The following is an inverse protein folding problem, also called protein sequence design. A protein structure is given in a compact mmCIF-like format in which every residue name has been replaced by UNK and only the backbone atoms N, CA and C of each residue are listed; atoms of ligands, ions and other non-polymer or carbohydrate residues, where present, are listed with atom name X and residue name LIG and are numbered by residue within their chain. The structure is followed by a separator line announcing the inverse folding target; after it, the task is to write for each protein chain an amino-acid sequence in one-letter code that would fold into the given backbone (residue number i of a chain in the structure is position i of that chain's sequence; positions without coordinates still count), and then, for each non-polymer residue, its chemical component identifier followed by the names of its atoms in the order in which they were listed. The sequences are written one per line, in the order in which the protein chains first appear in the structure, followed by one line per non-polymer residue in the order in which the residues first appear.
data_IF_558629879028
#
_entry.id   IF_558629879028
#
_cell.length_a   1.000
_cell.length_b   1.000
_cell.length_c   1.000
_cell.angle_alpha   90.00
_cell.angle_beta   90.00
_cell.angle_gamma   90.00
#
_symmetry.space_group_name_H-M   'P 1'
#
loop_
_entity.id
_entity.type
_entity.pdbx_description
1 polymer ?
#
# COMPACT_ATOMS: atom_id res chain seq x y z
N UNK A 1 54.99 8.52 -8.92
CA UNK A 1 56.10 7.64 -10.22
C UNK A 1 56.00 6.33 -9.71
N UNK A 2 56.02 5.33 -10.00
CA UNK A 2 56.43 3.81 -10.23
C UNK A 2 54.94 2.50 -11.29
N UNK A 3 55.87 2.53 -12.17
CA UNK A 3 54.90 1.39 -13.16
C UNK A 3 55.65 0.01 -12.59
N UNK A 4 55.45 -0.80 -12.53
CA UNK A 4 56.09 -1.88 -13.82
C UNK A 4 54.40 -3.29 -13.58
N UNK A 5 54.01 -3.27 -15.20
CA UNK A 5 54.14 -4.93 -15.83
C UNK A 5 52.70 -5.83 -15.41
N UNK A 6 51.96 -5.46 -16.58
CA UNK A 6 50.79 -6.96 -17.02
C UNK A 6 51.67 -7.93 -17.73
N UNK A 7 51.63 -9.21 -17.49
CA UNK A 7 51.49 -10.08 -18.20
C UNK A 7 50.16 -10.89 -18.56
N UNK A 8 49.60 -10.98 -20.23
CA UNK A 8 48.81 -11.90 -20.21
C UNK A 8 49.71 -13.11 -21.00
N UNK A 9 48.71 -14.46 -20.23
CA UNK A 9 49.00 -15.95 -20.90
C UNK A 9 47.87 -16.27 -22.04
N UNK A 10 47.81 -16.47 -22.51
CA UNK A 10 46.57 -17.07 -23.82
C UNK A 10 46.21 -18.54 -23.68
N UNK A 11 44.68 -18.56 -24.07
CA UNK A 11 44.11 -20.02 -24.43
C UNK A 11 44.27 -21.29 -25.25
N UNK A 12 44.24 -22.33 -24.45
CA UNK A 12 43.69 -23.74 -25.25
C UNK A 12 42.42 -23.80 -24.31
N UNK A 13 41.27 -24.73 -24.98
CA UNK A 13 41.05 -25.28 -26.24
C UNK A 13 39.91 -26.25 -25.83
N UNK A 14 38.69 -26.54 -26.38
CA UNK A 14 37.11 -27.24 -25.88
C UNK A 14 37.84 -28.40 -25.67
N UNK A 15 36.17 -28.43 -25.16
CA UNK A 15 35.80 -29.64 -25.07
C UNK A 15 33.96 -29.68 -24.76
N UNK A 16 32.64 -29.73 -25.95
CA UNK A 16 31.76 -29.30 -25.57
C UNK A 16 31.13 -31.16 -25.23
N UNK A 17 29.69 -30.74 -24.36
CA UNK A 17 28.80 -31.81 -24.31
C UNK A 17 27.31 -31.05 -24.18
N UNK A 18 26.06 -31.29 -24.59
CA UNK A 18 25.62 -30.48 -24.30
C UNK A 18 24.37 -31.22 -23.51
N UNK A 19 24.25 -30.40 -21.93
CA UNK A 19 23.57 -30.67 -21.21
C UNK A 19 22.00 -29.68 -21.49
N UNK A 20 20.83 -29.76 -22.14
CA UNK A 20 19.74 -29.11 -21.95
C UNK A 20 19.36 -28.75 -20.89
N UNK A 21 19.81 -27.43 -20.53
CA UNK A 21 19.06 -26.66 -19.72
C UNK A 21 17.22 -25.50 -20.31
N UNK A 22 16.41 -26.57 -20.00
CA UNK A 22 15.02 -25.76 -20.11
C UNK A 22 14.96 -24.35 -19.57
N UNK A 23 15.18 -23.31 -20.08
CA UNK A 23 15.30 -22.14 -19.67
C UNK A 23 13.72 -21.69 -18.89
N UNK A 24 14.15 -21.65 -17.59
CA UNK A 24 13.31 -21.67 -17.13
C UNK A 24 12.94 -19.53 -16.92
N UNK A 25 11.81 -18.90 -17.58
CA UNK A 25 11.97 -18.01 -18.00
C UNK A 25 11.91 -16.73 -16.30
N UNK A 26 13.08 -16.35 -16.30
CA UNK A 26 13.51 -15.17 -15.45
C UNK A 26 12.92 -14.25 -16.65
N UNK A 27 11.48 -13.12 -15.73
CA UNK A 27 10.99 -12.53 -16.84
C UNK A 27 12.01 -11.37 -16.57
N UNK A 28 12.07 -10.30 -17.96
CA UNK A 28 12.85 -9.69 -18.41
C UNK A 28 12.59 -8.51 -17.57
N UNK A 29 13.59 -7.15 -16.90
CA UNK A 29 13.24 -6.57 -15.75
C UNK A 29 12.23 -4.92 -16.38
N UNK A 30 12.23 -5.06 -17.34
CA UNK A 30 11.32 -4.03 -17.90
C UNK A 30 9.37 -4.62 -18.01
N UNK A 31 9.59 -6.23 -17.99
CA UNK A 31 8.35 -6.69 -18.05
C UNK A 31 7.51 -6.42 -16.90
N UNK A 32 8.21 -7.01 -15.78
CA UNK A 32 7.81 -6.37 -14.28
C UNK A 32 7.11 -5.35 -14.09
N UNK A 33 7.86 -4.06 -14.22
CA UNK A 33 6.90 -2.87 -14.19
C UNK A 33 5.87 -2.50 -15.10
N UNK A 34 6.09 -3.05 -16.29
CA UNK A 34 4.90 -3.23 -17.53
C UNK A 34 3.86 -3.97 -17.25
N UNK A 35 3.82 -4.95 -16.85
CA UNK A 35 2.92 -5.75 -15.67
C UNK A 35 2.44 -5.30 -14.92
N UNK A 36 2.69 -4.41 -13.92
CA UNK A 36 2.52 -4.02 -12.33
C UNK A 36 1.63 -2.70 -13.28
N UNK A 37 1.96 -1.82 -14.18
CA UNK A 37 1.39 -0.63 -14.79
C UNK A 37 0.15 -1.22 -15.11
N UNK A 38 -0.39 -2.43 -15.78
CA UNK A 38 -1.20 -3.08 -16.70
C UNK A 38 -1.97 -3.00 -15.45
N UNK A 39 -1.80 -3.98 -14.20
CA UNK A 39 -2.54 -4.53 -12.80
C UNK A 39 -3.18 -3.46 -12.13
N UNK A 40 -2.68 -2.18 -12.22
CA UNK A 40 -2.96 -0.84 -11.47
C UNK A 40 -3.84 -0.48 -12.45
N UNK A 41 -3.55 -0.54 -13.52
CA UNK A 41 -5.05 0.00 -14.77
C UNK A 41 -6.86 -0.94 -14.83
N UNK A 42 -6.70 -2.37 -13.88
CA UNK A 42 -7.64 -3.06 -14.17
C UNK A 42 -7.85 -3.15 -12.64
N UNK A 43 -7.48 -2.52 -11.85
CA UNK A 43 -7.95 -2.83 -10.16
C UNK A 43 -8.68 -2.24 -9.70
N UNK A 44 -9.58 -2.48 -9.55
CA UNK A 44 -10.69 -1.90 -8.22
C UNK A 44 -9.88 -1.38 -7.51
N UNK A 45 -8.94 -1.36 -6.52
CA UNK A 45 -8.23 -0.57 -5.38
C UNK A 45 -6.77 -1.16 -5.16
N UNK A 46 -6.05 -0.42 -5.19
CA UNK A 46 -4.62 -0.99 -4.84
C UNK A 46 -4.20 -0.22 -3.35
N UNK A 47 -3.67 -1.36 -2.97
CA UNK A 47 -2.97 -1.34 -1.76
C UNK A 47 -1.05 -0.91 -1.70
N UNK A 48 -0.69 -0.65 -0.85
CA UNK A 48 0.84 -0.25 -1.17
C UNK A 48 1.69 -0.33 0.43
N UNK A 49 3.07 -0.59 0.56
CA UNK A 49 3.75 -0.48 1.71
C UNK A 49 4.65 0.04 1.12
N UNK A 50 5.57 0.41 2.36
CA UNK A 50 7.14 0.75 1.61
C UNK A 50 7.86 0.65 3.09
N UNK A 51 9.68 0.10 2.37
CA UNK A 51 10.63 -0.32 3.24
C UNK A 51 11.19 1.41 3.04
N UNK A 52 12.27 1.59 4.40
CA UNK A 52 12.80 3.13 4.83
C UNK A 52 14.28 2.43 5.21
N UNK A 53 15.01 3.63 4.65
CA UNK A 53 17.06 2.99 4.98
C UNK A 53 16.66 3.88 6.43
N UNK A 54 15.69 4.66 6.89
CA UNK A 54 15.38 5.28 8.88
C UNK A 54 14.16 5.61 8.82
N UNK A 55 13.45 6.15 9.83
CA UNK A 55 12.46 6.50 10.40
C UNK A 55 12.32 8.07 10.34
N UNK A 56 13.51 8.26 11.73
CA UNK A 56 13.82 9.70 12.10
C UNK A 56 14.46 10.28 12.56
N UNK A 57 15.14 11.24 12.22
CA UNK A 57 16.57 12.18 12.17
C UNK A 57 17.10 11.70 14.18
N UNK A 58 16.02 12.13 15.16
CA UNK A 58 16.40 12.02 16.31
C UNK A 58 15.48 11.27 16.55
N UNK A 59 15.69 9.73 16.82
CA UNK A 59 14.97 8.58 17.41
C UNK A 59 14.92 9.00 18.72
N UNK A 60 15.92 9.25 19.77
CA UNK A 60 15.74 9.72 21.21
C UNK A 60 16.19 10.45 22.00
N UNK A 61 15.70 11.73 21.09
CA UNK A 61 15.88 13.07 21.87
C UNK A 61 14.97 13.99 22.10
N UNK A 62 13.51 13.50 21.36
CA UNK A 62 12.51 14.44 21.36
C UNK A 62 10.82 13.62 22.27
N UNK A 63 10.06 14.42 22.54
CA UNK A 63 8.63 14.15 23.56
C UNK A 63 7.87 13.42 22.33
N UNK A 64 7.31 12.60 22.43
CA UNK A 64 6.17 11.96 21.53
C UNK A 64 5.41 12.90 21.19
N UNK A 65 5.21 13.17 20.24
CA UNK A 65 3.76 14.03 19.23
C UNK A 65 2.71 13.87 19.40
N UNK A 66 2.11 14.55 20.01
CA UNK A 66 0.86 14.67 20.63
C UNK A 66 -0.52 14.89 20.26
N UNK A 67 0.12 15.67 19.06
CA UNK A 67 -1.20 15.91 17.67
C UNK A 67 -0.34 15.45 16.32
N UNK A 68 -1.40 15.22 15.70
CA UNK A 68 -0.55 14.83 14.36
C UNK A 68 -0.23 16.08 13.70
N UNK A 69 -0.23 17.03 13.78
CA UNK A 69 0.39 18.71 13.53
C UNK A 69 2.11 18.58 13.86
N UNK A 70 2.28 18.04 15.05
CA UNK A 70 3.60 17.73 15.48
C UNK A 70 4.41 16.71 14.80
N UNK A 71 3.54 15.68 14.88
CA UNK A 71 4.00 13.95 14.37
C UNK A 71 4.39 14.66 12.62
N UNK A 72 3.52 15.15 11.87
CA UNK A 72 4.07 16.17 10.60
C UNK A 72 5.29 16.30 10.29
N UNK A 73 5.61 17.33 11.88
CA UNK A 73 6.43 18.13 11.20
C UNK A 73 8.00 17.54 11.45
N UNK A 74 8.18 16.77 12.63
CA UNK A 74 9.01 15.60 13.00
C UNK A 74 9.31 14.76 11.44
N UNK A 75 8.31 14.42 10.99
CA UNK A 75 8.50 13.34 9.25
C UNK A 75 8.67 14.49 8.42
N UNK A 76 8.23 15.54 8.47
CA UNK A 76 8.92 16.88 7.71
C UNK A 76 10.52 16.78 7.90
N UNK A 77 10.77 16.76 8.68
CA UNK A 77 12.51 17.25 8.63
C UNK A 77 12.96 16.04 8.57
N UNK A 78 12.50 14.75 8.83
CA UNK A 78 13.31 13.84 8.61
C UNK A 78 13.22 12.31 6.93
N UNK A 79 12.22 13.03 6.33
CA UNK A 79 11.39 11.88 5.38
C UNK A 79 12.42 12.61 4.06
N UNK A 80 12.74 14.02 4.28
CA UNK A 80 13.78 14.33 2.78
C UNK A 80 15.28 13.56 3.14
N UNK A 81 15.88 12.95 4.00
CA UNK A 81 17.05 12.34 4.68
C UNK A 81 17.01 11.09 4.39
N UNK A 82 16.32 10.22 4.75
CA UNK A 82 15.51 8.89 4.13
C UNK A 82 15.12 8.50 3.01
N UNK A 83 15.39 7.49 2.29
CA UNK A 83 15.07 6.68 1.12
C UNK A 83 13.75 5.98 1.07
N UNK A 84 13.44 5.66 0.56
CA UNK A 84 12.02 4.27 0.26
C UNK A 84 12.95 3.41 -0.35
N UNK A 85 13.30 2.22 -0.03
CA UNK A 85 14.39 0.99 -0.13
C UNK A 85 13.81 0.12 -1.14
N UNK A 86 12.32 -0.21 -0.50
CA UNK A 86 11.42 -1.20 -1.43
C UNK A 86 10.20 -0.47 -1.14
N UNK A 87 8.92 -0.82 -2.53
CA UNK A 87 7.65 -0.58 -2.60
C UNK A 87 7.17 -1.81 -3.02
N UNK A 88 6.22 -2.07 -2.40
CA UNK A 88 5.23 -3.19 -2.00
C UNK A 88 3.72 -2.87 -2.83
N UNK A 89 3.01 -3.29 -4.05
CA UNK A 89 2.10 -2.99 -4.26
C UNK A 89 0.92 -4.59 -4.16
N UNK A 90 -0.46 -4.28 -4.16
CA UNK A 90 -0.77 -5.23 -4.34
C UNK A 90 -2.08 -4.53 -5.28
N UNK A 91 -2.41 -4.99 -6.40
CA UNK A 91 -3.09 -4.83 -6.77
C UNK A 91 -4.94 -5.74 -6.90
N UNK A 92 -5.75 -5.14 -6.68
CA UNK A 92 -6.78 -6.51 -6.32
C UNK A 92 -7.97 -6.12 -7.41
N UNK A 93 -8.65 -7.12 -7.91
CA UNK A 93 -9.61 -6.99 -9.04
C UNK A 93 -10.21 -8.12 -8.63
N UNK A 94 -11.93 -8.02 -8.62
CA UNK A 94 -12.82 -8.91 -8.63
C UNK A 94 -12.27 -10.12 -10.18
N UNK A 95 -12.57 -11.13 -9.87
CA UNK A 95 -12.60 -12.58 -10.57
C UNK A 95 -13.79 -12.63 -11.73
N UNK A 96 -13.39 -13.21 -12.62
CA UNK A 96 -14.06 -13.29 -13.74
C UNK A 96 -15.40 -14.54 -13.49
N UNK A 97 -15.35 -15.22 -12.30
CA UNK A 97 -16.19 -15.83 -11.97
C UNK A 97 -17.16 -15.10 -10.90
N UNK A 98 -16.92 -13.75 -10.49
CA UNK A 98 -17.78 -13.14 -9.67
C UNK A 98 -17.47 -13.49 -7.98
N UNK A 99 -16.95 -14.39 -7.85
CA UNK A 99 -16.82 -15.36 -6.50
C UNK A 99 -15.19 -15.54 -5.86
N UNK A 100 -15.09 -13.90 -5.29
CA UNK A 100 -13.97 -13.16 -4.52
C UNK A 100 -13.16 -12.20 -5.31
N UNK A 101 -11.67 -12.47 -5.15
CA UNK A 101 -11.14 -11.14 -5.19
C UNK A 101 -9.53 -11.82 -5.72
N UNK A 102 -9.49 -11.77 -6.71
CA UNK A 102 -7.78 -11.56 -7.14
C UNK A 102 -6.80 -10.71 -7.23
N UNK A 103 -5.65 -11.17 -5.92
CA UNK A 103 -4.61 -10.22 -5.76
C UNK A 103 -3.38 -10.27 -6.72
N UNK A 104 -2.95 -9.29 -6.91
CA UNK A 104 -1.87 -9.10 -7.78
C UNK A 104 -1.11 -8.53 -6.89
N UNK A 105 0.12 -9.37 -6.51
CA UNK A 105 1.32 -8.40 -5.71
C UNK A 105 2.39 -8.42 -7.08
N UNK A 106 3.52 -7.49 -6.32
CA UNK A 106 4.69 -6.34 -6.98
C UNK A 106 4.97 -5.97 -5.97
N UNK A 107 6.61 -6.33 -5.97
CA UNK A 107 7.74 -5.87 -5.12
C UNK A 107 9.21 -5.48 -5.95
N UNK A 108 9.28 -3.63 -5.91
CA UNK A 108 10.30 -3.26 -6.37
C UNK A 108 11.24 -2.77 -5.60
N UNK A 109 12.58 -3.12 -5.26
CA UNK A 109 13.69 -2.13 -4.81
C UNK A 109 13.91 -0.58 -5.48
N UNK A 110 13.95 0.45 -4.85
CA UNK A 110 13.63 1.93 -5.31
C UNK A 110 15.28 2.81 -5.39
N UNK A 111 15.66 2.77 -6.33
CA UNK A 111 16.81 4.01 -6.29
C UNK A 111 16.69 5.44 -6.60
N UNK A 112 16.62 6.33 -6.24
CA UNK A 112 16.62 7.77 -6.72
C UNK A 112 17.52 8.18 -8.12
N UNK A 113 17.11 8.47 -9.26
CA UNK A 113 18.00 9.07 -10.16
C UNK A 113 18.74 9.90 -9.87
N UNK A 114 18.63 11.04 -9.26
CA UNK A 114 19.75 12.11 -9.16
C UNK A 114 20.12 12.47 -7.68
N UNK A 115 19.91 11.24 -6.59
CA UNK A 115 20.42 11.54 -5.77
C UNK A 115 21.38 10.45 -5.30
N UNK A 116 22.55 10.59 -4.44
CA UNK A 116 24.10 9.75 -4.19
C UNK A 116 23.98 10.00 -2.89
N UNK A 117 23.49 11.10 -1.92
CA UNK A 117 24.19 11.19 -0.73
C UNK A 117 22.17 10.82 0.46
N UNK A 118 22.40 10.07 1.49
CA UNK A 118 20.60 9.85 1.92
C UNK A 118 21.32 9.16 3.19
N UNK A 119 20.58 9.51 4.67
CA UNK A 119 20.95 9.37 5.35
C UNK A 119 20.30 7.25 5.57
N UNK A 120 21.00 6.79 6.74
CA UNK A 120 20.62 5.73 6.98
C UNK A 120 20.47 5.24 8.02
N UNK A 121 19.33 4.55 8.94
CA UNK A 121 19.45 4.22 10.64
C UNK A 121 19.63 2.47 10.47
N UNK A 122 20.76 2.59 11.49
CA UNK A 122 21.77 0.83 11.70
C UNK A 122 20.41 -0.24 12.01
N UNK A 123 19.81 0.65 12.81
CA UNK A 123 18.49 -0.10 13.61
C UNK A 123 17.74 -0.89 12.39
N UNK A 124 17.31 0.26 11.45
CA UNK A 124 16.28 -0.10 10.81
C UNK A 124 17.09 -0.94 9.23
N UNK A 125 18.11 -0.60 8.54
CA UNK A 125 18.80 -1.86 7.63
C UNK A 125 19.31 -3.06 8.56
N UNK A 126 19.92 -3.60 9.74
CA UNK A 126 19.47 -4.19 10.72
C UNK A 126 18.14 -5.44 10.26
N UNK A 127 17.53 -4.55 10.55
CA UNK A 127 15.84 -5.52 10.87
C UNK A 127 15.58 -5.78 9.55
N UNK A 128 15.49 -4.93 8.39
CA UNK A 128 15.09 -5.31 7.14
C UNK A 128 16.23 -6.52 6.59
N UNK A 129 17.63 -6.71 7.49
CA UNK A 129 18.16 -7.90 6.79
C UNK A 129 17.90 -9.11 7.23
N UNK A 130 17.24 -8.89 8.64
CA UNK A 130 17.01 -9.89 8.99
C UNK A 130 15.58 -9.90 8.87
N UNK A 131 14.83 -9.68 8.37
CA UNK A 131 13.60 -9.81 7.56
C UNK A 131 13.69 -9.79 5.69
N UNK A 132 14.67 -10.39 5.88
CA UNK A 132 15.18 -10.93 4.48
C UNK A 132 15.22 -9.77 2.95
N UNK A 133 15.77 -8.97 3.74
CA UNK A 133 15.81 -7.32 2.33
C UNK A 133 16.90 -7.98 2.29
N UNK A 134 17.38 -7.93 0.70
CA UNK A 134 18.78 -8.28 -0.18
C UNK A 134 19.16 -6.75 -0.85
N UNK A 135 20.16 -6.52 0.53
CA UNK A 135 20.57 -5.29 -0.31
C UNK A 135 21.49 -5.44 -1.25
N UNK A 136 22.58 -6.16 -1.91
CA UNK A 136 22.96 -7.01 -2.84
C UNK A 136 22.23 -6.57 -4.55
N UNK A 137 20.64 -7.26 -4.23
CA UNK A 137 19.37 -7.19 -5.09
C UNK A 137 19.73 -5.51 -5.25
N UNK A 138 19.03 -4.81 -4.02
CA UNK A 138 18.68 -3.23 -4.18
C UNK A 138 20.02 -2.79 -5.05
N UNK A 139 21.17 -2.88 -4.68
CA UNK A 139 22.17 -2.12 -5.63
C UNK A 139 22.66 -2.72 -7.02
N UNK A 140 22.22 -3.73 -7.40
CA UNK A 140 22.01 -4.48 -8.50
C UNK A 140 20.67 -3.77 -9.34
N UNK A 141 19.86 -4.01 -9.10
CA UNK A 141 18.68 -4.10 -9.29
C UNK A 141 17.43 -2.87 -9.12
N UNK A 142 17.73 -2.10 -8.10
CA UNK A 142 16.88 -0.53 -8.07
C UNK A 142 16.38 -0.29 -8.98
N UNK A 143 14.88 -0.05 -8.67
CA UNK A 143 14.27 0.94 -10.02
C UNK A 143 14.15 2.15 -10.27
N UNK A 144 14.79 3.14 -10.85
CA UNK A 144 15.14 4.07 -10.75
C UNK A 144 13.76 4.97 -10.78
N UNK A 145 13.61 6.08 -9.90
CA UNK A 145 12.71 7.21 -9.69
C UNK A 145 12.94 8.60 -9.53
N UNK A 146 12.11 9.52 -10.54
CA UNK A 146 12.09 10.70 -10.58
C UNK A 146 10.60 11.18 -10.46
N UNK A 147 10.55 12.72 -9.96
CA UNK A 147 9.31 13.59 -9.42
C UNK A 147 8.65 13.37 -10.89
N UNK A 148 7.12 12.71 -10.82
CA UNK A 148 6.51 12.93 -11.76
C UNK A 148 6.19 13.98 -12.18
N UNK A 149 5.58 14.88 -13.73
CA UNK A 149 5.43 16.21 -13.88
C UNK A 149 4.00 16.56 -13.16
N UNK A 150 3.94 17.40 -13.23
CA UNK A 150 2.62 18.40 -12.80
C UNK A 150 1.72 17.66 -13.19
N UNK A 151 0.50 17.40 -13.11
CA UNK A 151 -1.08 16.59 -13.54
C UNK A 151 -1.61 17.94 -14.45
N UNK A 152 -1.63 18.89 -14.64
CA UNK A 152 -1.49 19.85 -15.94
C UNK A 152 -0.40 19.78 -17.00
N UNK A 153 1.06 19.40 -16.86
CA UNK A 153 1.60 19.67 -17.90
C UNK A 153 1.04 18.99 -19.09
N UNK A 154 0.72 19.83 -19.78
CA UNK A 154 -0.05 18.87 -21.40
C UNK A 154 0.66 17.99 -22.03
N UNK A 155 0.56 16.87 -22.31
CA UNK A 155 1.19 15.61 -22.84
C UNK A 155 2.41 15.67 -24.33
N UNK A 156 2.57 17.54 -24.13
CA UNK A 156 4.16 18.07 -24.19
C UNK A 156 5.09 17.38 -23.66
N UNK A 157 5.81 16.55 -23.26
CA UNK A 157 6.84 16.09 -23.76
C UNK A 157 7.85 15.20 -24.60
N UNK A 158 7.99 15.80 -25.96
CA UNK A 158 9.50 15.21 -26.43
C UNK A 158 10.41 15.05 -25.76
N UNK A 159 10.11 14.58 -24.39
CA UNK A 159 11.04 13.79 -23.32
C UNK A 159 11.79 12.91 -23.28
N UNK A 160 12.15 13.00 -22.09
CA UNK A 160 12.73 11.37 -21.67
C UNK A 160 11.75 10.67 -21.27
N UNK A 161 11.50 9.21 -21.27
CA UNK A 161 10.64 8.39 -20.97
C UNK A 161 11.05 8.47 -19.22
N UNK A 162 9.71 8.72 -18.68
CA UNK A 162 9.61 8.32 -17.16
C UNK A 162 10.43 6.91 -16.76
N UNK A 163 11.17 7.58 -15.68
CA UNK A 163 11.91 6.40 -14.72
C UNK A 163 11.12 5.29 -14.51
N UNK A 164 11.56 3.84 -14.29
CA UNK A 164 10.69 2.49 -14.51
C UNK A 164 9.69 2.66 -13.01
N UNK A 165 10.25 2.83 -12.01
CA UNK A 165 9.52 2.95 -10.62
C UNK A 165 8.15 4.22 -10.97
N UNK A 166 8.76 5.35 -11.32
CA UNK A 166 7.33 6.19 -11.61
C UNK A 166 6.63 6.42 -12.61
N UNK A 167 6.92 5.33 -13.44
CA UNK A 167 5.62 4.61 -14.09
C UNK A 167 4.87 4.46 -13.65
N UNK A 168 4.88 3.50 -12.62
CA UNK A 168 3.81 2.87 -11.38
C UNK A 168 3.79 3.77 -10.78
N UNK A 169 4.23 4.87 -10.02
CA UNK A 169 2.67 5.90 -9.38
C UNK A 169 2.20 7.19 -10.35
N UNK A 170 3.23 7.24 -11.85
CA UNK A 170 2.22 7.76 -12.37
C UNK A 170 1.12 6.93 -12.55
N UNK A 171 0.67 5.25 -12.84
CA UNK A 171 -0.64 4.53 -12.99
C UNK A 171 -1.22 4.37 -11.70
N UNK A 172 -1.04 5.05 -11.08
CA UNK A 172 -1.80 5.03 -9.77
C UNK A 172 -2.15 6.47 -9.49
N UNK A 173 -1.66 7.05 -10.07
CA UNK A 173 -2.27 8.82 -9.78
C UNK A 173 -3.29 8.67 -10.64
N UNK A 174 -3.46 8.21 -12.23
CA UNK A 174 -3.68 8.02 -13.54
C UNK A 174 -5.19 7.11 -13.19
N UNK A 175 -5.04 5.85 -12.79
CA UNK A 175 -6.32 5.23 -11.71
C UNK A 175 -6.95 5.75 -11.67
N UNK A 176 -7.01 6.60 -10.47
CA UNK A 176 -8.14 7.35 -9.41
C UNK A 176 -8.19 6.23 -8.82
N UNK A 177 -7.86 4.96 -8.67
CA UNK A 177 -8.41 4.01 -7.47
C UNK A 177 -8.24 3.94 -6.67
N UNK A 178 -9.26 3.69 -5.36
CA UNK A 178 -8.92 3.85 -3.92
C UNK A 178 -7.70 3.17 -3.59
N UNK A 179 -7.05 4.07 -3.14
CA UNK A 179 -5.50 3.82 -2.18
C UNK A 179 -5.24 3.58 -1.30
N UNK A 180 -4.92 2.21 -0.44
CA UNK A 180 -4.93 1.98 0.49
C UNK A 180 -3.54 1.23 1.32
N UNK A 181 -3.67 1.85 2.72
CA UNK A 181 -2.04 1.88 3.65
C UNK A 181 -2.48 1.06 4.79
N UNK A 182 -1.29 0.56 6.12
CA UNK A 182 -2.01 0.38 6.95
C UNK A 182 -0.71 0.93 7.88
N UNK A 183 -1.23 2.22 8.17
CA UNK A 183 -0.65 3.11 9.38
C UNK A 183 0.01 3.33 8.69
N UNK A 184 -0.32 3.84 6.97
CA UNK A 184 0.76 4.46 6.05
C UNK A 184 1.71 5.54 6.03
N UNK A 185 0.96 6.46 7.15
CA UNK A 185 1.15 8.32 7.42
C UNK A 185 2.80 8.46 6.69
N UNK A 186 3.59 7.46 7.20
CA UNK A 186 4.40 8.05 6.85
C UNK A 186 5.58 7.71 5.11
N UNK A 187 4.37 6.46 4.76
CA UNK A 187 4.52 6.10 3.55
C UNK A 187 4.12 7.18 2.63
N UNK A 188 2.83 7.82 2.65
CA UNK A 188 2.50 9.12 1.78
C UNK A 188 3.25 10.11 1.74
N UNK A 189 4.01 10.47 3.08
CA UNK A 189 4.43 11.44 2.95
C UNK A 189 6.69 11.08 2.13
N UNK A 190 6.86 9.87 2.24
CA UNK A 190 7.89 9.72 1.13
C UNK A 190 7.56 9.50 -0.38
N UNK A 191 6.06 8.84 -0.63
CA UNK A 191 5.79 8.96 -2.00
C UNK A 191 5.24 10.38 -2.53
N UNK A 192 4.78 11.52 -1.57
CA UNK A 192 4.63 12.93 -1.80
C UNK A 192 6.33 13.83 -2.31
N UNK A 193 7.31 13.47 -1.12
CA UNK A 193 8.83 14.00 -1.55
C UNK A 193 9.51 13.72 -2.35
N UNK A 194 9.49 12.10 -2.72
CA UNK A 194 10.39 11.28 -3.74
C UNK A 194 9.47 11.49 -5.10
N UNK A 195 8.42 11.40 -5.45
CA UNK A 195 7.12 11.89 -6.31
C UNK A 195 6.65 12.80 -6.73
N UNK A 196 6.65 13.83 -5.97
CA UNK A 196 5.34 14.81 -6.22
C UNK A 196 6.14 16.05 -6.03
N UNK A 197 6.50 15.85 -4.88
CA UNK A 197 7.25 18.02 -4.65
C UNK A 197 7.75 17.66 -3.02
N UNK A 198 8.41 18.52 -2.90
CA UNK A 198 8.99 18.86 -1.63
C UNK A 198 7.86 19.48 -0.59
N UNK A 199 7.77 18.54 0.47
CA UNK A 199 6.71 18.40 2.15
C UNK A 199 6.95 19.76 2.09
N UNK A 200 5.25 20.32 1.64
CA UNK A 200 4.85 21.54 2.28
C UNK A 200 4.70 21.94 3.96
N UNK A 201 4.75 23.13 4.38
CA UNK A 201 4.94 23.71 6.09
C UNK A 201 3.87 22.99 6.82
N UNK A 202 2.74 22.80 6.31
CA UNK A 202 1.55 22.53 6.82
C UNK A 202 0.99 21.16 6.28
N UNK A 203 0.30 20.27 7.11
CA UNK A 203 -0.56 19.46 7.16
C UNK A 203 -1.56 19.37 6.13
N UNK A 204 -2.68 20.60 6.40
CA UNK A 204 -3.60 21.03 5.41
C UNK A 204 -3.25 21.15 3.96
N UNK A 205 -2.62 21.80 3.85
CA UNK A 205 -1.34 21.98 2.21
C UNK A 205 -1.17 20.74 2.05
N UNK A 206 -0.61 20.19 2.74
CA UNK A 206 -0.36 18.34 2.15
C UNK A 206 -1.35 17.30 1.80
N UNK A 207 -2.42 17.75 2.79
CA UNK A 207 -3.73 17.01 2.47
C UNK A 207 -4.76 17.42 1.40
N UNK A 208 -4.18 18.90 1.02
CA UNK A 208 -5.17 19.53 0.08
C UNK A 208 -4.04 19.37 -1.33
N UNK A 209 -2.77 18.95 -1.78
CA UNK A 209 -1.95 18.61 -2.30
C UNK A 209 -1.81 16.86 -2.94
N UNK A 210 -2.18 16.02 -2.15
CA UNK A 210 -2.49 15.07 -2.15
C UNK A 210 -3.91 14.46 -2.48
N UNK A 211 -4.43 15.02 -1.85
CA UNK A 211 -5.95 14.55 -2.51
C UNK A 211 -6.89 15.13 -3.83
N UNK A 212 -6.25 16.27 -4.12
CA UNK A 212 -5.94 16.42 -5.97
C UNK A 212 -5.71 15.31 -6.76
N UNK A 213 -4.32 14.72 -6.63
CA UNK A 213 -3.84 13.32 -7.02
C UNK A 213 -4.53 12.23 -6.58
N UNK A 214 -4.77 12.02 -5.14
CA UNK A 214 -5.28 10.59 -4.92
C UNK A 214 -6.25 11.14 -4.33
N UNK A 215 -7.58 10.87 -5.00
CA UNK A 215 -8.86 11.61 -4.01
C UNK A 215 -9.50 10.34 -3.25
N UNK A 216 -8.81 8.69 -3.12
CA UNK A 216 -9.77 7.81 -2.42
C UNK A 216 -8.62 7.28 -1.40
N UNK A 217 -8.24 7.70 -0.29
CA UNK A 217 -7.65 6.91 0.68
C UNK A 217 -8.02 6.21 1.89
N UNK A 218 -7.59 4.65 2.22
CA UNK A 218 -8.14 4.28 3.48
C UNK A 218 -6.35 3.79 3.99
N UNK A 219 -6.53 3.92 5.47
CA UNK A 219 -5.65 3.62 6.54
C UNK A 219 -6.57 2.42 6.92
N UNK A 220 -6.48 1.06 7.46
CA UNK A 220 -6.54 -0.11 7.78
C UNK A 220 -6.27 0.09 9.06
N UNK A 221 -5.16 0.73 9.50
CA UNK A 221 -5.03 0.83 11.20
C UNK A 221 -6.17 1.70 11.67
N UNK A 222 -6.30 2.74 10.50
CA UNK A 222 -7.48 3.80 11.34
C UNK A 222 -9.05 3.47 11.30
N UNK A 223 -9.47 2.24 10.28
CA UNK A 223 -10.81 1.93 9.74
C UNK A 223 -10.68 0.67 11.23
N UNK A 224 -10.08 -0.38 11.47
CA UNK A 224 -9.84 -0.92 12.59
C UNK A 224 -10.27 -0.36 14.10
N UNK A 225 -9.95 1.15 14.14
CA UNK A 225 -9.74 1.71 15.27
C UNK A 225 -11.14 2.44 15.39
N UNK A 226 -11.50 2.73 14.50
CA UNK A 226 -13.24 3.44 14.48
C UNK A 226 -13.78 2.24 14.49
N UNK A 227 -13.75 1.37 13.96
CA UNK A 227 -14.83 -0.02 14.02
C UNK A 227 -14.56 -0.77 15.43
N UNK A 228 -13.30 -0.94 16.36
CA UNK A 228 -12.93 -1.49 17.25
C UNK A 228 -14.10 -2.03 18.39
N UNK A 229 -14.78 -1.19 19.13
CA UNK A 229 -15.95 -1.91 19.80
C UNK A 229 -17.29 -2.37 19.14
N UNK A 230 -17.75 -1.32 17.95
CA UNK A 230 -19.37 -2.03 17.16
C UNK A 230 -19.24 -2.86 16.40
N UNK A 231 -18.05 -2.97 16.01
CA UNK A 231 -18.12 -3.49 14.22
C UNK A 231 -17.10 -4.57 14.21
N UNK A 232 -16.16 -4.82 14.62
CA UNK A 232 -14.80 -5.60 14.85
C UNK A 232 -14.59 -6.26 15.82
N UNK A 233 -15.05 -5.64 17.07
CA UNK A 233 -14.92 -6.50 18.49
C UNK A 233 -13.44 -6.78 18.76
N UNK A 234 -12.55 -5.95 18.48
CA UNK A 234 -11.09 -6.55 18.57
C UNK A 234 -10.69 -5.97 20.06
N UNK A 235 -10.20 -6.57 20.49
CA UNK A 235 -9.23 -6.33 22.43
C UNK A 235 -7.75 -6.01 21.79
N UNK A 236 -7.45 -7.03 20.69
CA UNK A 236 -5.70 -7.19 20.24
C UNK A 236 -5.38 -5.85 20.02
N UNK A 237 -3.97 -6.46 19.15
CA UNK A 237 -3.42 -5.14 18.53
C UNK A 237 -3.99 -4.75 17.49
N UNK A 238 -3.84 -3.58 16.63
CA UNK A 238 -3.89 -3.08 16.22
C UNK A 238 -2.52 -2.69 15.04
N UNK A 239 -1.62 -3.98 14.67
CA UNK A 239 -0.70 -4.29 13.73
C UNK A 239 -1.56 -5.26 13.29
N UNK A 240 -0.65 -4.98 12.00
CA UNK A 240 -1.24 -5.44 10.43
C UNK A 240 -0.93 -7.44 10.40
N UNK A 241 -0.18 -7.93 11.33
CA UNK A 241 -0.63 -9.37 11.51
C UNK A 241 -1.65 -9.69 11.94
N UNK A 242 -1.55 -8.83 13.66
CA UNK A 242 -2.70 -9.02 14.74
C UNK A 242 -4.29 -8.60 14.21
N UNK A 243 -4.25 -7.64 13.40
CA UNK A 243 -5.56 -7.82 12.79
C UNK A 243 -6.13 -8.59 11.47
N UNK A 244 -4.90 -9.25 11.09
CA UNK A 244 -5.02 -9.97 9.73
C UNK A 244 -5.49 -11.67 10.52
N UNK A 245 -4.98 -11.86 11.10
CA UNK A 245 -4.85 -13.31 12.04
C UNK A 245 -6.74 -12.98 13.28
N UNK A 246 -6.96 -11.92 13.75
CA UNK A 246 -8.01 -11.41 14.05
C UNK A 246 -9.18 -11.72 13.23
N UNK A 247 -9.19 -10.85 12.21
CA UNK A 247 -9.94 -10.70 11.69
C UNK A 247 -10.87 -12.12 10.54
N UNK A 248 -9.37 -12.78 10.12
CA UNK A 248 -10.06 -14.12 9.30
C UNK A 248 -11.00 -15.12 9.45
N UNK A 249 -10.86 -15.47 10.89
CA UNK A 249 -12.05 -16.63 11.23
C UNK A 249 -13.37 -15.70 11.33
N UNK A 250 -13.41 -14.22 10.90
CA UNK A 250 -15.08 -13.73 11.17
C UNK A 250 -15.53 -13.53 10.04
N UNK A 251 -14.57 -13.59 8.45
CA UNK A 251 -14.89 -13.28 7.58
C UNK A 251 -14.99 -14.73 6.75
N UNK A 252 -15.82 -14.32 5.49
CA UNK A 252 -15.76 -15.18 4.21
C UNK A 252 -15.23 -14.84 3.17
N UNK A 253 -14.38 -13.46 3.41
CA UNK A 253 -13.58 -13.21 1.76
C UNK A 253 -12.70 -14.25 1.68
N UNK A 254 -12.93 -14.58 0.40
CA UNK A 254 -12.40 -15.84 -0.75
C UNK A 254 -11.41 -14.22 -1.58
N UNK A 255 -9.78 -14.74 -0.95
CA UNK A 255 -9.18 -13.74 -1.48
C UNK A 255 -8.03 -14.85 -2.30
N UNK A 256 -7.69 -14.87 -4.04
CA UNK A 256 -6.63 -15.53 -4.67
C UNK A 256 -5.27 -14.82 -4.94
N UNK A 257 -4.03 -15.21 -4.45
CA UNK A 257 -2.86 -14.46 -4.61
C UNK A 257 -2.69 -14.87 -5.77
N UNK A 258 -2.42 -14.25 -6.72
CA UNK A 258 -1.28 -14.46 -8.08
C UNK A 258 -0.29 -14.18 -7.58
N UNK A 259 0.83 -14.62 -8.11
CA UNK A 259 1.90 -14.21 -8.17
C UNK A 259 2.48 -13.76 -9.22
N UNK A 260 2.30 -12.38 -9.45
CA UNK A 260 2.78 -11.64 -10.50
C UNK A 260 4.34 -10.96 -10.66
N UNK A 261 5.17 -11.14 -10.82
CA UNK A 261 6.28 -10.69 -10.45
C UNK A 261 7.01 -10.29 -9.17
N UNK A 262 6.83 -11.26 -7.96
CA UNK A 262 7.56 -11.30 -6.60
C UNK A 262 8.71 -12.11 -7.23
N UNK A 263 9.66 -12.10 -6.55
CA UNK A 263 11.10 -12.97 -6.38
C UNK A 263 10.48 -14.38 -6.00
N UNK A 264 11.33 -15.46 -6.77
CA UNK A 264 10.78 -16.25 -6.27
C UNK A 264 11.07 -16.55 -4.82
N UNK A 265 12.32 -15.65 -3.55
CA UNK A 265 12.62 -15.85 -2.49
C UNK A 265 11.43 -14.82 -1.62
N UNK A 266 10.66 -14.17 -2.21
CA UNK A 266 10.40 -12.43 -1.85
C UNK A 266 8.71 -12.73 -0.28
N UNK A 267 9.03 -14.28 -0.31
CA UNK A 267 8.14 -14.66 1.19
C UNK A 267 9.09 -14.74 2.39
N UNK A 268 10.00 -13.66 2.77
CA UNK A 268 10.34 -13.43 4.04
C UNK A 268 9.16 -13.05 4.96
N UNK A 269 9.57 -13.22 6.20
CA UNK A 269 8.46 -12.10 6.93
C UNK A 269 8.87 -10.80 6.93
N UNK A 270 7.56 -9.51 7.18
CA UNK A 270 8.51 -8.52 6.86
C UNK A 270 8.86 -8.09 4.89
N UNK A 271 8.22 -8.32 4.43
CA UNK A 271 8.59 -7.76 3.05
C UNK A 271 7.31 -6.86 2.42
N UNK A 272 7.82 -5.74 1.85
CA UNK A 272 6.87 -4.72 1.49
C UNK A 272 5.92 -5.52 0.54
N UNK A 273 5.45 -6.10 -0.24
CA UNK A 273 5.16 -6.96 -1.33
C UNK A 273 3.84 -7.55 -0.29
N UNK A 274 4.41 -8.35 0.90
CA UNK A 274 3.75 -9.31 1.63
C UNK A 274 2.23 -8.61 2.76
N UNK A 275 3.15 -7.07 2.74
CA UNK A 275 2.43 -5.99 3.53
C UNK A 275 1.37 -5.28 3.06
N UNK A 276 1.48 -5.37 1.50
CA UNK A 276 0.59 -4.79 0.77
C UNK A 276 -0.33 -5.98 0.68
N UNK A 277 0.18 -7.34 0.41
CA UNK A 277 -1.16 -8.41 0.45
C UNK A 277 -1.60 -7.91 1.51
N UNK A 278 -1.09 -8.25 2.62
CA UNK A 278 -1.91 -8.66 4.06
C UNK A 278 -2.75 -7.13 4.12
N UNK A 279 -2.51 -6.04 3.90
CA UNK A 279 -3.34 -4.91 3.91
C UNK A 279 -4.27 -4.93 3.14
N UNK A 280 -4.43 -5.11 1.62
CA UNK A 280 -5.29 -5.60 0.99
C UNK A 280 -6.49 -6.74 1.21
N UNK A 281 -6.09 -7.49 1.90
CA UNK A 281 -6.83 -8.57 2.71
C UNK A 281 -7.88 -7.94 4.14
N UNK A 282 -6.83 -7.60 4.79
CA UNK A 282 -7.65 -6.81 6.21
C UNK A 282 -8.66 -5.89 5.91
N UNK A 283 -8.21 -4.58 4.64
CA UNK A 283 -9.15 -3.83 4.12
C UNK A 283 -10.61 -4.84 3.89
N UNK A 284 -10.69 -5.74 2.99
CA UNK A 284 -11.54 -6.67 2.48
C UNK A 284 -12.38 -6.92 3.44
N UNK A 285 -11.59 -8.03 4.49
CA UNK A 285 -12.43 -8.02 5.77
C UNK A 285 -12.76 -7.54 6.68
N UNK A 286 -12.41 -5.78 6.72
CA UNK A 286 -12.97 -5.15 7.68
C UNK A 286 -14.28 -4.10 7.13
N UNK A 287 -14.00 -4.26 5.37
CA UNK A 287 -15.09 -3.76 4.83
C UNK A 287 -16.53 -4.78 4.51
N UNK A 288 -16.29 -6.22 4.80
CA UNK A 288 -17.55 -6.97 4.91
C UNK A 288 -18.00 -7.17 6.27
N UNK A 289 -17.22 -6.45 7.23
CA UNK A 289 -17.95 -6.56 8.42
C UNK A 289 -18.72 -5.64 8.87
N UNK A 290 -17.78 -3.99 8.24
CA UNK A 290 -18.62 -3.10 7.85
C UNK A 290 -20.00 -3.27 7.40
N UNK A 291 -19.55 -3.53 6.38
CA UNK A 291 -21.41 -3.96 5.64
C UNK A 291 -22.16 -4.99 6.34
N UNK A 292 -21.47 -5.88 7.04
CA UNK A 292 -22.82 -7.19 7.51
C UNK A 292 -23.26 -6.41 8.67
N UNK A 293 -22.41 -5.45 9.50
CA UNK A 293 -22.82 -4.67 10.43
C UNK A 293 -24.26 -3.24 10.16
N UNK A 294 -23.73 -2.44 9.06
CA UNK A 294 -24.36 -1.90 8.68
C UNK A 294 -25.96 -2.34 8.41
N UNK A 295 -25.84 -3.28 7.59
CA UNK A 295 -26.99 -4.29 7.11
C UNK A 295 -27.72 -4.54 8.21
N UNK A 296 -27.11 -5.15 9.25
CA UNK A 296 -28.15 -5.72 10.23
C UNK A 296 -28.82 -4.79 11.09
N UNK A 297 -27.62 -3.26 11.08
CA UNK A 297 -28.82 -2.60 11.91
C UNK A 297 -29.77 -1.72 11.48
N UNK A 298 -29.56 -1.73 9.57
CA UNK A 298 -30.56 -1.12 9.02
C UNK A 298 -32.12 -2.08 9.34
N UNK A 299 -32.14 -3.42 8.91
CA UNK A 299 -33.02 -4.35 9.56
C UNK A 299 -33.36 -4.22 10.78
N UNK A 300 -32.42 -4.30 12.09
CA UNK A 300 -33.27 -3.83 13.25
C UNK A 300 -33.74 -2.65 13.49
N UNK A 301 -33.34 -1.37 13.00
CA UNK A 301 -34.30 -0.46 13.34
C UNK A 301 -35.68 -0.57 12.30
N UNK A 302 -35.60 -1.05 10.96
CA UNK A 302 -36.88 -1.47 10.65
C UNK A 302 -37.50 -1.90 11.44
N UNK A 303 -37.57 -3.58 12.36
CA UNK A 303 -38.00 -4.17 12.98
C UNK A 303 -38.83 -3.50 14.18
N UNK A 304 -37.49 -2.29 14.55
CA UNK A 304 -38.01 -1.10 16.00
C UNK A 304 -39.22 -0.51 15.53
N UNK A 305 -39.46 0.12 14.09
CA UNK A 305 -40.22 0.94 13.37
C UNK A 305 -41.43 0.42 13.57
N UNK A 306 -41.47 -1.09 13.04
CA UNK A 306 -43.14 -1.74 12.85
C UNK A 306 -43.52 -2.16 14.05
N UNK A 307 -42.88 -2.66 15.33
CA UNK A 307 -42.97 -2.79 16.67
C UNK A 307 -43.94 -1.83 17.18
N UNK A 308 -43.06 -0.36 16.83
CA UNK A 308 -43.71 0.75 17.22
C UNK A 308 -44.78 1.24 17.06
N UNK A 309 -45.37 1.06 15.79
CA UNK A 309 -45.91 1.41 14.48
C UNK A 309 -47.31 0.32 15.52
N UNK A 310 -47.22 -0.87 15.69
CA UNK A 310 -48.53 -1.64 16.18
C UNK A 310 -48.97 -1.36 17.29
N UNK A 311 -47.53 -1.25 18.42
CA UNK A 311 -47.63 -0.86 19.53
C UNK A 311 -48.93 0.67 19.42
N UNK A 312 -48.21 1.57 18.77
CA UNK A 312 -49.39 2.65 18.69
C UNK A 312 -50.87 2.07 18.18
N UNK A 313 -50.71 1.63 16.80
CA UNK A 313 -52.04 0.98 16.76
C UNK A 313 -52.72 0.22 17.63
N UNK A 314 -52.40 -0.67 18.31
CA UNK A 314 -53.33 -1.24 19.74
C UNK A 314 -53.76 -0.10 20.66
N UNK A 315 -52.72 0.89 21.12
CA UNK A 315 -53.05 1.74 21.94
C UNK A 315 -54.11 2.86 21.31
N UNK A 316 -54.39 3.00 20.04
CA UNK A 316 -55.36 3.66 19.88
C UNK A 316 -56.46 2.86 19.43
N UNK A 317 -56.76 1.50 18.96
CA UNK A 317 -57.90 0.44 19.28
C UNK A 317 -58.13 0.63 20.48
N UNK A 318 -57.38 0.46 21.75
CA UNK A 318 -57.78 0.37 22.87
C UNK A 318 -58.46 1.51 23.45
N UNK A 319 -58.54 2.76 22.97
CA UNK A 319 -58.53 4.18 23.56
C UNK A 319 -60.41 4.47 22.40
N UNK A 320 -60.72 3.31 21.74
CA UNK A 320 -61.77 3.61 21.18
C UNK A 320 -61.66 4.51 19.92
N UNK A 321 -60.20 4.87 19.71
CA UNK A 321 -60.33 6.32 18.53
C UNK A 321 -60.52 5.88 17.02
N UNK A 322 -62.29 6.17 16.97
CA UNK A 322 -63.07 6.09 15.61
C UNK A 322 -62.59 7.99 15.16
N UNK A 323 -61.63 7.79 14.37
CA UNK A 323 -61.25 9.22 13.56
C UNK A 323 -62.27 9.87 13.33
N UNK A 324 -62.71 10.89 14.11
CA UNK A 324 -63.68 12.22 13.65
C UNK A 324 -63.15 12.55 12.61
N UNK A 325 -63.94 12.29 11.22
CA UNK A 325 -64.39 12.76 9.72
C UNK A 325 -64.44 14.37 9.85
N UNK A 326 -63.11 15.03 9.70
CA UNK A 326 -62.93 16.67 9.00
C UNK A 326 -63.23 16.16 7.70
N UNK A 327 -64.12 16.04 7.22
CA UNK A 327 -64.08 16.68 5.73
C UNK A 327 -64.07 18.71 5.16
#
# INVERSE_FOLDING_TARGET
GSSVHAHALSQQGEHAHPMGRRGHGVGQPGLAVAQCVADISAAEFVSLDLEFSGLFLWPEGGQRPLTLGEYFRRCAESVPCFLPLQLGICCVCRREDGQGWELRAHEFDLWPQHRQIFSADLQSLRFLREHGFDFNAFFERGKQYARLPPPDAAKCTKGQPLPPASCILQAIREARVPLLVHNGFLDLLHLFDKFIGGLPDSLEEFAQIWTAQFPVLYDTRHLAQEGRYNVLKHAGGLSLEALHQHLRPLTRVHADLRHTGLRPDSFAHGSSGRDAVLTAEVFLMEVELWVRHWVSAASARKRRRMEREEDLRQSLEALDWQGTGWT
#
